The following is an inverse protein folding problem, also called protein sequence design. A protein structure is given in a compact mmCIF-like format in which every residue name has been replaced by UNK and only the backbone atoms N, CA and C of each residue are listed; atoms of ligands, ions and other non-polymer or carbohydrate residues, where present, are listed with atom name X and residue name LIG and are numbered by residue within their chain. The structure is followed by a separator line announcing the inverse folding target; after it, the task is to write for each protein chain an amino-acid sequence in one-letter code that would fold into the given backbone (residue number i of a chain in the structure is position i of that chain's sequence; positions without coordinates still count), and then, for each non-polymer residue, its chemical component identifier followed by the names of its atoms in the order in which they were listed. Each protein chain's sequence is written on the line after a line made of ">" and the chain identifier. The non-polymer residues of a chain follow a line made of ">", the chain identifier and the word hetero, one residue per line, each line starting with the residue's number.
data_IF_736720601905
#
_entry.id   IF_736720601905
#
_cell.length_a   1.000
_cell.length_b   1.000
_cell.length_c   1.000
_cell.angle_alpha   90.00
_cell.angle_beta   90.00
_cell.angle_gamma   90.00
#
_symmetry.space_group_name_H-M   'P 1'
#
loop_
_entity.id
_entity.type
_entity.pdbx_description
1 polymer ?
#
# COMPACT_ATOMS: atom_id res chain seq x y z
N UNK A 1 -5.81 -4.09 -7.40
CA UNK A 1 -6.14 -3.30 -6.47
C UNK A 1 -6.51 -2.83 -6.07
N UNK A 2 -7.64 -2.48 -4.72
CA UNK A 2 -8.38 -1.02 -4.28
C UNK A 2 -8.60 -1.15 -2.78
N UNK A 3 -7.30 -1.13 -1.92
CA UNK A 3 -7.28 -1.79 -0.77
C UNK A 3 -7.36 0.09 0.44
N UNK A 4 -8.10 0.21 1.47
CA UNK A 4 -7.55 0.99 2.31
C UNK A 4 -6.40 0.23 3.52
N UNK A 5 -6.07 -1.14 3.35
CA UNK A 5 -5.06 -1.46 4.25
C UNK A 5 -6.23 -2.88 5.34
N UNK A 6 -5.31 -3.34 6.03
CA UNK A 6 -6.72 -4.10 6.95
C UNK A 6 -6.99 -3.32 7.99
N UNK A 7 -8.08 -3.95 8.13
CA UNK A 7 -8.84 -3.21 9.29
C UNK A 7 -8.74 -3.32 10.50
N UNK A 8 -7.99 -2.18 11.15
CA UNK A 8 -7.86 -2.41 12.95
C UNK A 8 -9.20 -2.13 13.74
N UNK A 9 -8.48 -2.80 14.90
CA UNK A 9 -9.62 -2.44 16.14
C UNK A 9 -9.34 -3.90 17.07
N UNK A 10 -10.13 -3.76 17.94
CA UNK A 10 -10.39 -4.79 19.09
C UNK A 10 -10.91 -5.71 18.12
N UNK A 11 -11.99 -5.97 18.28
CA UNK A 11 -12.77 -6.37 17.02
C UNK A 11 -12.65 -7.21 15.71
N UNK A 12 -11.28 -6.83 15.24
CA UNK A 12 -11.48 -7.09 13.60
C UNK A 12 -9.87 -8.29 14.63
N UNK A 13 -9.43 -7.70 15.08
CA UNK A 13 -8.17 -8.29 15.55
C UNK A 13 -8.44 -9.18 16.44
N UNK A 14 -10.06 -9.43 17.51
CA UNK A 14 -10.11 -10.68 18.34
C UNK A 14 -11.00 -11.62 16.82
N UNK A 15 -11.22 -10.82 15.87
CA UNK A 15 -11.71 -11.87 15.35
C UNK A 15 -11.02 -12.31 14.03
N UNK A 16 -9.62 -12.44 14.10
CA UNK A 16 -8.33 -13.01 13.52
C UNK A 16 -8.12 -12.71 12.35
N UNK A 17 -7.79 -11.16 11.98
CA UNK A 17 -7.49 -10.38 10.75
C UNK A 17 -6.20 -10.75 10.73
N UNK A 18 -5.44 -10.44 11.64
CA UNK A 18 -4.15 -10.74 11.93
C UNK A 18 -3.63 -12.24 11.37
N UNK A 19 -4.06 -13.06 11.43
CA UNK A 19 -4.13 -14.61 10.93
C UNK A 19 -4.37 -14.97 9.40
N UNK A 20 -5.60 -14.60 9.03
CA UNK A 20 -5.91 -13.98 8.16
C UNK A 20 -5.35 -13.63 6.92
N UNK A 21 -4.60 -12.29 7.39
CA UNK A 21 -3.44 -11.65 6.97
C UNK A 21 -2.09 -11.64 6.65
N UNK A 22 -1.62 -12.57 7.38
CA UNK A 22 -0.70 -13.40 7.53
C UNK A 22 -0.66 -15.23 6.26
N UNK A 23 -1.55 -15.57 6.72
CA UNK A 23 -2.03 -16.79 5.19
C UNK A 23 -2.20 -16.44 4.19
N UNK A 24 -3.00 -14.64 4.11
CA UNK A 24 -2.82 -14.20 2.67
C UNK A 24 -1.33 -13.94 2.09
N UNK A 25 -0.42 -13.10 2.94
CA UNK A 25 1.42 -12.67 2.31
C UNK A 25 2.02 -14.17 2.24
N UNK A 26 1.45 -15.66 3.47
CA UNK A 26 2.31 -16.52 2.69
C UNK A 26 1.85 -17.03 1.64
N UNK A 27 0.53 -17.04 1.33
CA UNK A 27 0.35 -17.67 -0.41
C UNK A 27 1.08 -16.72 -1.49
N UNK A 28 1.10 -15.52 -1.11
CA UNK A 28 1.31 -14.41 -2.12
C UNK A 28 3.11 -14.58 -2.05
N UNK A 29 3.48 -14.92 -0.78
CA UNK A 29 5.34 -14.86 -0.82
C UNK A 29 5.90 -16.49 -1.01
N UNK A 30 4.99 -17.40 -1.33
CA UNK A 30 5.28 -18.45 -1.92
C UNK A 30 4.91 -18.95 -3.54
N UNK A 31 4.09 -17.93 -4.03
CA UNK A 31 3.65 -18.08 -5.14
C UNK A 31 4.60 -17.99 -6.36
N UNK A 32 5.01 -19.03 -6.95
CA UNK A 32 5.86 -19.08 -8.23
C UNK A 32 5.51 -19.01 -9.55
N UNK A 33 4.05 -18.83 -9.45
CA UNK A 33 3.79 -17.89 -10.92
C UNK A 33 3.82 -16.61 -10.63
N UNK A 34 3.74 -16.01 -12.39
CA UNK A 34 4.33 -14.72 -11.87
C UNK A 34 2.98 -13.56 -11.96
N UNK A 35 3.07 -12.49 -11.15
CA UNK A 35 2.13 -12.24 -10.78
C UNK A 35 1.89 -10.63 -11.29
N UNK A 36 1.31 -10.04 -11.79
CA UNK A 36 0.76 -8.91 -12.02
C UNK A 36 0.04 -7.88 -10.86
N UNK A 37 0.60 -6.90 -10.80
CA UNK A 37 -0.53 -6.04 -9.66
C UNK A 37 -0.73 -4.73 -10.40
N UNK A 38 -2.11 -4.43 -10.52
CA UNK A 38 -2.39 -3.41 -10.49
C UNK A 38 -3.61 -2.53 -9.59
N UNK A 39 -3.05 -1.48 -9.72
CA UNK A 39 -3.49 -0.23 -8.77
C UNK A 39 -4.61 0.39 -9.37
N UNK A 40 -5.86 0.22 -8.61
CA UNK A 40 -6.89 1.04 -9.35
C UNK A 40 -7.48 2.17 -8.70
N UNK A 41 -6.97 2.90 -7.29
CA UNK A 41 -7.60 3.17 -6.37
C UNK A 41 -6.37 3.22 -5.33
N UNK A 42 -6.91 3.15 -3.87
CA UNK A 42 -6.12 3.13 -2.92
C UNK A 42 -5.10 2.14 -2.54
N UNK A 43 -3.80 2.37 -2.63
CA UNK A 43 -3.39 0.66 -2.14
C UNK A 43 -2.18 1.07 -0.58
N UNK A 44 -3.08 0.79 0.24
CA UNK A 44 -2.09 1.51 1.49
C UNK A 44 -1.85 0.78 2.34
N UNK A 45 -0.65 0.52 3.16
CA UNK A 45 -0.14 -0.10 3.92
C UNK A 45 0.08 -1.79 3.93
N UNK A 46 -0.25 -2.85 4.94
CA UNK A 46 -0.39 -4.31 4.77
C UNK A 46 -1.11 -4.50 3.76
N UNK A 47 -2.14 -3.94 3.31
CA UNK A 47 -3.25 -4.87 2.12
C UNK A 47 -2.52 -4.30 1.50
N UNK A 48 -1.23 -3.59 0.64
CA UNK A 48 -0.79 -3.05 -0.51
C UNK A 48 0.30 -4.29 -0.44
N UNK A 49 0.93 -4.76 1.02
CA UNK A 49 1.74 -5.85 0.61
C UNK A 49 0.93 -7.41 0.45
N UNK A 50 0.01 -7.20 1.18
CA UNK A 50 -1.13 -8.85 0.78
C UNK A 50 -1.31 -9.19 -0.73
N UNK A 51 -1.59 -7.86 -0.88
CA UNK A 51 -2.19 -7.64 -2.29
C UNK A 51 -0.79 -8.07 -3.72
N UNK A 52 0.12 -8.37 -3.25
CA UNK A 52 1.51 -8.63 -4.00
C UNK A 52 2.27 -6.85 -3.93
N UNK A 53 2.36 -6.84 -2.92
CA UNK A 53 3.45 -5.42 -2.89
C UNK A 53 4.65 -5.89 -3.33
N UNK A 54 5.73 -4.65 -4.15
CA UNK A 54 7.14 -4.63 -4.63
C UNK A 54 7.94 -6.06 -3.96
N UNK A 55 7.99 -6.32 -2.79
CA UNK A 55 8.79 -7.50 -1.63
C UNK A 55 8.48 -9.14 -2.01
N UNK A 56 7.38 -9.00 -2.94
CA UNK A 56 6.73 -10.25 -3.25
C UNK A 56 6.91 -10.35 -5.13
N UNK A 57 8.30 -9.52 -5.17
CA UNK A 57 9.00 -9.38 -6.74
C UNK A 57 7.58 -9.64 -7.76
N UNK A 58 6.56 -8.99 -8.28
CA UNK A 58 5.71 -8.48 -8.97
C UNK A 58 6.93 -8.55 -10.54
N UNK A 59 6.27 -9.61 -11.48
CA UNK A 59 6.41 -9.04 -12.81
C UNK A 59 6.22 -7.92 -13.37
N UNK A 60 5.07 -7.24 -13.27
CA UNK A 60 4.95 -5.83 -13.19
C UNK A 60 3.93 -5.03 -12.05
N UNK A 61 3.64 -3.93 -11.85
CA UNK A 61 3.26 -3.56 -10.94
C UNK A 61 2.48 -2.16 -12.11
N UNK A 62 0.99 -2.01 -11.95
CA UNK A 62 1.08 -1.21 -13.33
C UNK A 62 0.03 -0.34 -12.08
N UNK A 63 -0.62 1.03 -12.76
CA UNK A 63 -1.52 1.57 -11.75
C UNK A 63 -2.11 2.91 -12.88
N UNK A 64 -3.38 3.26 -12.38
CA UNK A 64 -4.25 4.34 -13.13
C UNK A 64 -3.71 5.43 -12.44
N UNK A 65 -3.80 6.63 -12.91
CA UNK A 65 -3.55 8.00 -12.94
C UNK A 65 -4.21 8.47 -11.88
N UNK A 66 -5.52 8.03 -10.92
CA UNK A 66 -6.16 8.71 -9.86
C UNK A 66 -5.49 7.33 -8.87
N UNK A 67 -4.97 6.25 -8.85
CA UNK A 67 -4.28 5.68 -7.52
C UNK A 67 -3.63 6.14 -6.71
N UNK A 68 -2.98 5.70 -5.56
CA UNK A 68 -2.63 6.33 -4.03
C UNK A 68 -2.10 5.20 -3.48
N UNK A 69 -0.62 5.52 -3.12
CA UNK A 69 0.26 4.78 -2.90
C UNK A 69 1.03 5.09 -1.52
N UNK A 70 0.33 4.18 -0.14
CA UNK A 70 0.89 4.89 0.91
C UNK A 70 0.65 3.92 2.13
N UNK A 71 1.31 4.19 3.10
CA UNK A 71 1.41 3.35 4.41
C UNK A 71 0.18 3.57 5.17
N UNK A 72 -1.03 4.88 5.10
CA UNK A 72 -2.08 4.94 5.33
C UNK A 72 -2.90 6.10 4.49
N UNK A 73 -3.80 6.72 4.35
CA UNK A 73 -4.59 7.93 3.95
C UNK A 73 -3.94 9.29 4.56
N UNK A 74 -3.80 9.83 3.86
CA UNK A 74 -3.37 11.25 4.05
C UNK A 74 -4.10 12.22 5.47
N UNK A 75 -5.45 12.04 5.02
CA UNK A 75 -6.20 12.59 6.78
C UNK A 75 -5.48 11.58 7.80
N UNK A 76 -5.94 10.45 7.84
CA UNK A 76 -5.44 9.73 8.51
C UNK A 76 -3.94 9.60 9.48
N UNK A 77 -3.48 9.76 8.72
CA UNK A 77 -2.00 10.44 8.99
C UNK A 77 -1.38 11.48 9.81
N UNK A 78 -1.86 12.53 8.85
CA UNK A 78 -2.14 13.91 9.57
C UNK A 78 -2.93 14.46 10.59
N UNK A 79 -4.03 13.59 11.03
CA UNK A 79 -4.65 13.39 12.46
C UNK A 79 -3.61 12.70 13.44
N UNK A 80 -3.24 11.65 12.97
CA UNK A 80 -2.33 10.90 13.98
C UNK A 80 -1.07 11.59 14.28
N UNK A 81 -0.15 11.87 13.35
CA UNK A 81 1.18 12.60 13.59
C UNK A 81 0.90 13.98 14.15
N UNK A 82 -0.55 15.06 14.24
CA UNK A 82 -0.34 15.98 15.02
C UNK A 82 -0.70 15.51 15.86
N UNK A 83 -1.52 14.52 16.63
CA UNK A 83 -1.76 14.02 17.86
C UNK A 83 -0.24 13.85 18.53
N UNK A 84 0.56 12.87 17.93
CA UNK A 84 1.50 12.87 18.84
C UNK A 84 2.81 14.16 18.67
N UNK A 85 2.90 14.71 17.85
CA UNK A 85 3.40 16.39 17.61
C UNK A 85 2.89 17.04 19.14
N UNK A 86 1.17 17.14 19.40
CA UNK A 86 0.99 18.19 19.91
C UNK A 86 0.76 17.33 21.58
N UNK A 87 1.17 16.01 21.55
CA UNK A 87 1.57 15.09 22.86
C UNK A 87 3.35 15.74 23.46
N UNK A 88 4.26 15.51 22.75
CA UNK A 88 5.35 15.74 22.37
C UNK A 88 5.43 17.04 22.87
N UNK A 89 4.74 17.94 22.40
CA UNK A 89 4.92 19.40 23.17
C UNK A 89 4.57 20.04 24.26
N UNK A 90 3.20 18.85 24.66
CA UNK A 90 2.91 19.15 25.99
C UNK A 90 3.25 18.58 27.03
N UNK A 91 4.19 17.43 26.74
CA UNK A 91 5.11 17.11 27.54
C UNK A 91 6.37 18.19 27.86
N UNK A 92 6.70 18.95 27.46
CA UNK A 92 7.93 19.82 27.39
C UNK A 92 7.13 20.86 27.30
N UNK A 93 6.02 21.49 27.87
CA UNK A 93 5.64 22.24 28.56
C UNK A 93 5.04 23.64 27.73
N UNK A 94 4.93 23.21 26.68
CA UNK A 94 4.61 24.74 25.96
C UNK A 94 3.09 24.50 25.19
N UNK A 95 2.76 24.96 25.20
CA UNK A 95 1.10 25.46 24.94
C UNK A 95 1.00 25.58 23.50
N UNK A 96 0.31 25.14 22.53
CA UNK A 96 -0.24 25.38 21.11
C UNK A 96 -1.41 26.03 20.79
N UNK A 97 -1.31 27.35 20.32
CA UNK A 97 -2.60 27.76 20.20
C UNK A 97 -3.36 27.05 18.68
N UNK A 98 -4.76 27.66 18.57
CA UNK A 98 -5.66 26.89 17.80
C UNK A 98 -4.72 27.14 16.29
N UNK A 99 -4.49 28.35 15.99
CA UNK A 99 -3.31 28.73 15.01
C UNK A 99 -2.46 27.82 14.58
N UNK A 100 -1.35 27.68 15.70
CA UNK A 100 -0.08 26.57 14.99
C UNK A 100 -0.84 25.43 14.81
N UNK A 101 -1.69 24.83 15.91
CA UNK A 101 -2.38 23.57 15.35
C UNK A 101 -2.71 23.60 14.16
N UNK A 102 -3.62 24.57 13.47
CA UNK A 102 -4.10 24.34 12.43
C UNK A 102 -2.79 23.88 11.21
N UNK A 103 -1.76 25.11 11.33
CA UNK A 103 -0.48 25.24 10.23
C UNK A 103 0.18 23.84 10.20
N UNK A 104 0.14 23.23 11.83
CA UNK A 104 0.64 22.14 11.69
C UNK A 104 0.17 21.11 10.94
N UNK A 105 -1.45 20.75 10.65
CA UNK A 105 -2.13 19.75 10.27
C UNK A 105 -2.02 19.73 8.92
N UNK A 106 -1.96 21.55 8.65
CA UNK A 106 -2.20 21.87 6.87
C UNK A 106 -0.81 21.29 6.49
N UNK A 107 0.31 21.43 6.85
CA UNK A 107 1.78 21.51 6.49
C UNK A 107 1.79 19.62 6.33
N UNK A 108 1.56 18.73 7.01
CA UNK A 108 1.63 17.56 7.25
C UNK A 108 0.36 17.00 6.46
N UNK A 109 -0.40 17.31 6.42
CA UNK A 109 -1.41 16.81 4.78
C UNK A 109 -1.23 17.25 4.46
N UNK A 110 0.10 18.27 3.62
CA UNK A 110 0.29 18.32 2.02
C UNK A 110 1.56 17.73 2.21
N UNK A 111 2.11 17.30 2.68
CA UNK A 111 3.29 16.32 2.39
C UNK A 111 3.07 15.13 2.19
N UNK A 112 1.94 14.64 3.08
CA UNK A 112 1.15 13.36 2.53
C UNK A 112 0.80 12.98 1.26
N UNK A 113 0.13 14.26 1.20
CA UNK A 113 -0.88 14.36 -0.34
C UNK A 113 -0.06 14.17 -1.22
N UNK A 114 1.22 14.83 -1.42
CA UNK A 114 2.17 15.15 -2.65
C UNK A 114 2.87 13.43 -2.38
N UNK A 115 3.18 12.84 -1.01
CA UNK A 115 3.59 11.54 -1.21
C UNK A 115 2.60 10.33 -1.66
N UNK A 116 1.84 10.27 -1.37
CA UNK A 116 0.64 9.20 -1.67
C UNK A 116 0.10 9.26 -3.47
N UNK A 117 0.33 10.53 -4.25
CA UNK A 117 0.56 10.69 -5.26
C UNK A 117 1.32 9.44 -6.10
N UNK A 118 0.61 8.48 -7.28
CA UNK A 118 1.55 7.31 -8.16
C UNK A 118 2.34 7.68 -8.97
N UNK A 119 2.31 9.17 -8.90
CA UNK A 119 3.66 9.70 -9.91
C UNK A 119 5.37 10.37 -8.71
N UNK A 120 4.74 9.97 -7.52
CA UNK A 120 5.86 9.70 -6.67
C UNK A 120 6.07 8.48 -6.40
N UNK A 121 5.52 7.64 -6.19
CA UNK A 121 5.05 5.86 -6.56
C UNK A 121 6.45 5.37 -7.58
N UNK A 122 6.19 5.76 -8.74
CA UNK A 122 6.60 5.78 -10.13
C UNK A 122 8.06 6.25 -10.13
N UNK A 123 8.50 7.74 -9.60
CA UNK A 123 9.50 8.00 -9.53
C UNK A 123 10.57 7.30 -8.72
N UNK A 124 10.08 6.45 -7.83
CA UNK A 124 11.04 5.81 -7.07
C UNK A 124 11.05 4.35 -7.12
N UNK A 125 10.72 4.18 -8.59
CA UNK A 125 10.39 2.66 -9.21
C UNK A 125 9.34 1.41 -8.55
N UNK A 126 8.47 2.01 -7.66
CA UNK A 126 7.33 1.13 -6.87
C UNK A 126 6.44 0.78 -7.76
N UNK A 127 6.50 1.48 -8.59
CA UNK A 127 5.37 1.29 -9.93
C UNK A 127 6.11 1.36 -11.08
N UNK A 128 5.88 0.37 -11.97
CA UNK A 128 6.35 0.25 -13.67
C UNK A 128 5.91 1.21 -14.51
N UNK A 129 4.73 1.46 -14.41
CA UNK A 129 3.74 2.39 -15.59
C UNK A 129 2.47 2.80 -14.71
N UNK A 130 2.61 4.15 -14.94
CA UNK A 130 0.86 4.65 -14.82
C UNK A 130 -0.19 4.61 -16.63
N UNK A 131 -1.03 3.82 -16.10
CA UNK A 131 -1.81 3.43 -17.56
C UNK A 131 -3.02 4.44 -17.53
N UNK A 132 -3.52 4.71 -18.68
CA UNK A 132 -4.69 5.09 -18.59
C UNK A 132 -5.69 4.04 -18.49
N UNK A 133 -7.00 4.00 -17.76
CA UNK A 133 -8.28 3.28 -17.81
C UNK A 133 -8.36 2.12 -18.54
N UNK A 134 -8.58 3.21 -19.79
CA UNK A 134 -9.03 2.12 -21.32
C UNK A 134 -7.96 1.68 -21.84
N UNK A 135 -6.62 1.73 -21.31
CA UNK A 135 -5.72 0.63 -21.97
C UNK A 135 -5.01 -0.41 -21.23
N UNK A 136 -5.77 -0.37 -19.89
CA UNK A 136 -5.65 -1.87 -19.10
C UNK A 136 -5.46 -3.27 -19.54
N UNK A 137 -6.41 -3.29 -20.43
CA UNK A 137 -6.83 -4.59 -21.23
C UNK A 137 -5.55 -4.87 -22.41
N UNK A 138 -5.21 -4.02 -22.83
CA UNK A 138 -3.98 -4.01 -24.10
C UNK A 138 -2.94 -4.16 -23.33
N UNK A 139 -2.48 -3.59 -22.13
CA UNK A 139 -1.70 -4.12 -21.25
C UNK A 139 -1.53 -5.27 -20.30
N UNK A 140 -2.24 -5.93 -20.00
CA UNK A 140 -2.60 -6.79 -19.37
C UNK A 140 -1.98 -8.25 -20.07
N UNK A 141 -2.42 -8.19 -21.15
CA UNK A 141 -2.37 -9.01 -22.68
C UNK A 141 -1.25 -8.98 -22.64
N UNK A 142 -0.17 -8.00 -22.92
CA UNK A 142 1.10 -7.99 -23.27
C UNK A 142 1.68 -8.32 -21.94
N UNK A 143 1.40 -8.06 -20.98
CA UNK A 143 1.95 -8.54 -19.45
C UNK A 143 1.81 -10.16 -19.62
N UNK A 144 0.74 -10.46 -19.86
CA UNK A 144 0.32 -11.63 -19.92
C UNK A 144 1.28 -12.71 -20.83
N UNK A 145 1.50 -12.11 -22.48
CA UNK A 145 2.55 -12.79 -22.97
C UNK A 145 3.94 -12.56 -22.30
N UNK A 146 4.27 -11.97 -22.21
CA UNK A 146 5.90 -11.67 -21.48
C UNK A 146 5.86 -12.91 -20.05
N UNK A 147 4.50 -13.06 -19.39
CA UNK A 147 4.53 -13.87 -18.54
C UNK A 147 4.98 -15.67 -18.57
N UNK A 148 4.69 -15.74 -20.23
CA UNK A 148 4.60 -16.90 -20.64
C UNK A 148 6.26 -17.71 -20.40
N UNK A 149 7.09 -16.36 -21.22
CA UNK A 149 8.39 -16.61 -20.95
C UNK A 149 9.01 -16.87 -19.57
N UNK A 150 8.49 -16.50 -18.20
CA UNK A 150 8.92 -16.16 -17.27
C UNK A 150 8.51 -16.98 -16.04
N UNK A 151 7.74 -18.33 -16.52
CA UNK A 151 7.19 -19.05 -15.75
C UNK A 151 8.08 -19.80 -14.83
N UNK A 152 8.57 -19.69 -13.61
CA UNK A 152 9.58 -20.59 -12.90
C UNK A 152 9.20 -21.61 -12.92
N UNK A 153 10.27 -22.51 -13.18
CA UNK A 153 10.46 -24.32 -13.26
C UNK A 153 10.47 -24.94 -11.51
N UNK A 154 11.05 -23.49 -10.48
CA UNK A 154 10.93 -24.40 -9.33
C UNK A 154 9.72 -24.41 -8.64
N UNK A 155 9.66 -25.62 -7.65
CA UNK A 155 8.57 -26.19 -7.15
C UNK A 155 8.00 -25.73 -6.12
N UNK A 156 6.73 -25.51 -6.21
CA UNK A 156 6.25 -24.99 -5.26
C UNK A 156 6.31 -25.29 -3.86
N UNK A 157 6.79 -24.53 -3.00
CA UNK A 157 7.09 -24.89 -1.59
C UNK A 157 5.31 -23.94 -0.58
N UNK A 158 4.72 -24.84 0.05
CA UNK A 158 4.03 -24.43 1.36
C UNK A 158 4.69 -23.80 2.62
N UNK A 159 4.87 -22.41 2.37
CA UNK A 159 5.52 -21.97 4.03
C UNK A 159 4.99 -22.39 5.15
N UNK A 160 4.98 -22.38 6.05
CA UNK A 160 4.72 -22.49 7.58
C UNK A 160 3.60 -21.56 7.92
N UNK A 161 2.52 -22.45 8.06
CA UNK A 161 1.43 -21.77 8.26
C UNK A 161 0.63 -21.69 9.56
N UNK A 162 0.26 -20.34 9.79
CA UNK A 162 -0.09 -20.29 11.52
C UNK A 162 -1.62 -20.70 11.24
N UNK A 163 -1.84 -21.97 11.81
CA UNK A 163 -3.16 -22.14 12.38
C UNK A 163 -3.87 -21.71 13.52
#
# INVERSE_FOLDING_TARGET
>A
SDTTGFMVGRDSEQGGIIRSGAKMVNAMSNCVVPKIALLLNSSYGAGNYAMCGRAFDPLLTLAWPNAKFAVMGANQAASTLLQIDLAARKRRGEEVDEKTRNELLEAISTSYHEQQDIRYAAARGWVDRIIAPLDTRSELAFALQFAQGAVSRAPFKTGVLQT
#
